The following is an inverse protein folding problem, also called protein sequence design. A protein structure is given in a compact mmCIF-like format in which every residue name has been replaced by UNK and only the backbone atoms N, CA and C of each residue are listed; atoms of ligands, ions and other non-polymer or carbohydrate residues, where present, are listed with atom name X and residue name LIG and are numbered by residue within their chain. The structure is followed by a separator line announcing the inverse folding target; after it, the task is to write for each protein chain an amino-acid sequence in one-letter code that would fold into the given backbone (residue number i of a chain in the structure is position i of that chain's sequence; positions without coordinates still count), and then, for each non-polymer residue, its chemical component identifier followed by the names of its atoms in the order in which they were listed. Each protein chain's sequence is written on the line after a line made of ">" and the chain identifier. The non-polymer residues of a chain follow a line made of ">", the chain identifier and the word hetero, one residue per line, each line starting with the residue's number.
data_IF_964021341218
#
_entry.id   IF_964021341218
#
_cell.length_a   1.000
_cell.length_b   1.000
_cell.length_c   1.000
_cell.angle_alpha   90.00
_cell.angle_beta   90.00
_cell.angle_gamma   90.00
#
_symmetry.space_group_name_H-M   'P 1'
#
loop_
_entity.id
_entity.type
_entity.pdbx_description
1 polymer ?
#
# COMPACT_ATOMS: atom_id res chain seq x y z
N UNK A 1 1.78 -24.86 -15.08
CA UNK A 1 1.47 -24.06 -14.00
C UNK A 1 0.41 -23.06 -13.90
N UNK A 2 0.00 -23.38 -13.01
CA UNK A 2 -1.33 -22.43 -12.90
C UNK A 2 -0.86 -21.02 -12.21
N UNK A 3 -1.07 -19.54 -12.80
CA UNK A 3 -1.17 -18.46 -12.24
C UNK A 3 -1.63 -18.51 -11.12
N UNK A 4 -1.51 -17.44 -10.27
CA UNK A 4 -2.37 -17.20 -8.91
C UNK A 4 -3.53 -16.46 -9.88
N UNK A 5 -4.71 -17.26 -9.21
CA UNK A 5 -5.54 -16.11 -9.28
C UNK A 5 -5.89 -14.92 -8.79
N UNK A 6 -6.37 -14.13 -9.37
CA UNK A 6 -6.62 -12.74 -8.87
C UNK A 6 -7.94 -12.23 -8.59
N UNK A 7 -8.20 -12.10 -7.52
CA UNK A 7 -9.66 -11.53 -7.44
C UNK A 7 -9.31 -9.38 -7.14
N UNK A 8 -10.67 -9.01 -6.95
CA UNK A 8 -11.32 -7.41 -7.42
C UNK A 8 -11.87 -7.96 -5.74
N UNK A 9 -11.44 -6.77 -4.72
CA UNK A 9 -12.42 -6.56 -3.69
C UNK A 9 -12.67 -4.80 -3.65
N UNK A 10 -13.52 -4.38 -2.95
CA UNK A 10 -14.27 -3.40 -2.77
C UNK A 10 -14.02 -2.66 -1.82
N UNK A 11 -13.20 -1.88 -1.49
CA UNK A 11 -13.16 -0.88 0.06
C UNK A 11 -14.26 0.10 0.15
N UNK A 12 -14.23 0.17 1.69
CA UNK A 12 -14.95 0.55 2.41
C UNK A 12 -15.38 2.08 1.77
N UNK A 13 -14.28 2.08 0.59
CA UNK A 13 -14.51 4.09 0.08
C UNK A 13 -14.66 3.92 -1.00
N UNK A 14 -14.97 2.83 -1.59
CA UNK A 14 -15.63 2.21 -2.95
C UNK A 14 -14.46 1.97 -3.76
N UNK A 15 -13.04 2.47 -3.43
CA UNK A 15 -11.47 1.84 -4.28
C UNK A 15 -11.65 0.32 -4.39
N UNK A 16 -11.20 -0.08 -5.56
CA UNK A 16 -11.01 -1.74 -5.86
C UNK A 16 -9.40 -1.69 -5.52
N UNK A 17 -9.11 -2.69 -4.70
CA UNK A 17 -7.94 -3.43 -4.55
C UNK A 17 -7.81 -4.65 -5.58
N UNK A 18 -6.75 -4.79 -6.16
CA UNK A 18 -6.88 -5.78 -6.69
C UNK A 18 -5.81 -7.12 -5.82
N UNK A 19 -6.10 -8.06 -5.38
CA UNK A 19 -5.24 -9.11 -4.98
C UNK A 19 -5.12 -10.82 -5.87
N UNK A 20 -3.88 -10.86 -5.39
CA UNK A 20 -3.19 -12.64 -5.59
C UNK A 20 -3.04 -13.13 -4.73
N UNK A 21 -2.99 -14.95 -4.72
CA UNK A 21 -3.20 -15.80 -3.78
C UNK A 21 -1.56 -15.64 -3.45
N UNK A 22 -0.54 -14.97 -4.61
CA UNK A 22 0.86 -15.04 -3.81
C UNK A 22 0.93 -13.94 -2.64
N UNK A 23 0.21 -13.16 -2.82
CA UNK A 23 0.41 -11.88 -2.00
C UNK A 23 -0.62 -11.52 -0.76
N UNK A 24 0.35 -11.71 0.37
CA UNK A 24 -0.51 -11.41 1.54
C UNK A 24 -2.13 -10.34 1.37
N UNK A 25 -3.34 -11.11 1.90
CA UNK A 25 -4.37 -9.93 1.81
C UNK A 25 -4.24 -9.27 2.89
N UNK A 26 -4.88 -7.95 3.11
CA UNK A 26 -4.64 -6.95 4.11
C UNK A 26 -5.97 -6.88 3.90
N UNK A 27 -6.72 -7.01 4.79
CA UNK A 27 -8.51 -7.07 5.29
C UNK A 27 -8.57 -5.55 6.07
N UNK A 28 -9.49 -5.89 6.96
CA UNK A 28 -9.82 -4.64 8.36
C UNK A 28 -8.94 -4.21 8.79
N UNK A 29 -7.70 -4.56 8.83
CA UNK A 29 -6.52 -3.60 9.51
C UNK A 29 -5.91 -2.52 8.87
N UNK A 30 -6.45 -2.55 7.52
CA UNK A 30 -5.81 -1.50 6.92
C UNK A 30 -6.69 -0.09 6.84
N UNK A 31 -8.27 -1.22 6.74
CA UNK A 31 -9.32 0.10 6.60
C UNK A 31 -8.73 0.89 8.36
N UNK A 32 -9.09 0.09 9.39
CA UNK A 32 -8.70 0.49 10.53
C UNK A 32 -7.42 1.44 10.47
N UNK A 33 -6.33 1.23 10.12
CA UNK A 33 -5.30 2.12 10.38
C UNK A 33 -5.47 3.45 9.19
N UNK A 34 -6.21 3.15 8.50
CA UNK A 34 -6.42 4.31 7.74
C UNK A 34 -7.13 5.73 7.93
N UNK A 35 -8.04 4.67 8.89
CA UNK A 35 -9.52 5.96 9.24
C UNK A 35 -7.82 6.80 10.92
N UNK A 36 -7.50 5.76 11.57
CA UNK A 36 -6.50 6.51 12.72
C UNK A 36 -5.17 7.19 11.91
N UNK A 37 -4.80 6.98 10.77
CA UNK A 37 -3.80 8.03 9.98
C UNK A 37 -4.41 9.18 9.67
N UNK A 38 -5.40 9.46 9.55
CA UNK A 38 -6.24 10.63 9.16
C UNK A 38 -5.40 11.61 8.70
N UNK A 39 -4.87 11.98 7.46
CA UNK A 39 -3.42 12.86 7.40
C UNK A 39 -4.32 14.17 7.19
N UNK A 40 -3.15 14.99 7.18
CA UNK A 40 -4.27 16.60 7.49
C UNK A 40 -4.32 16.79 5.30
N UNK A 41 -5.25 18.03 4.86
CA UNK A 41 -5.11 18.16 3.66
C UNK A 41 -3.76 18.60 3.42
N UNK A 42 -3.62 18.32 1.74
CA UNK A 42 -2.82 18.20 1.34
C UNK A 42 -1.40 17.75 1.81
N UNK A 43 -1.49 16.89 2.70
CA UNK A 43 -0.06 16.14 3.11
C UNK A 43 0.35 15.11 1.95
N UNK A 44 1.88 14.84 1.77
CA UNK A 44 2.37 13.74 1.22
C UNK A 44 2.89 12.84 2.23
N UNK A 45 2.12 11.79 1.81
CA UNK A 45 2.14 10.04 2.38
C UNK A 45 2.67 9.52 2.18
N UNK A 46 3.31 8.59 2.67
CA UNK A 46 4.32 7.49 2.41
C UNK A 46 3.60 6.28 2.86
N UNK A 47 3.57 5.42 2.42
CA UNK A 47 2.82 3.84 2.62
C UNK A 47 4.07 3.32 2.56
N UNK A 48 4.71 2.51 3.55
CA UNK A 48 5.82 1.67 3.77
C UNK A 48 5.47 0.17 3.67
N UNK A 49 5.67 -0.52 2.86
CA UNK A 49 5.37 -1.96 2.73
C UNK A 49 4.21 -1.72 2.05
N UNK A 50 3.99 -1.37 1.34
CA UNK A 50 2.65 -0.76 0.67
C UNK A 50 2.39 -2.04 -0.01
N UNK A 51 2.75 -2.92 -0.37
CA UNK A 51 2.09 -4.22 -0.91
C UNK A 51 1.25 -3.63 -2.12
N UNK A 52 0.30 -4.56 -2.39
CA UNK A 52 -0.72 -4.50 -3.19
C UNK A 52 -1.56 -3.04 -2.85
N UNK A 53 -1.65 -2.18 -1.51
CA UNK A 53 -1.91 -0.78 -1.77
C UNK A 53 -3.21 -1.03 -1.17
N UNK A 54 -3.24 -2.02 0.10
CA UNK A 54 -5.23 -2.10 0.55
C UNK A 54 -4.54 -0.58 1.37
N UNK A 55 -3.86 -0.01 2.25
CA UNK A 55 -3.76 1.13 2.94
C UNK A 55 -3.97 2.47 2.43
N UNK A 56 -3.18 2.43 1.43
CA UNK A 56 -2.77 3.66 0.30
C UNK A 56 -4.24 3.81 -0.33
N UNK A 57 -4.97 2.77 -0.68
CA UNK A 57 -6.32 3.09 -1.68
C UNK A 57 -7.20 3.23 -0.63
N UNK A 58 -7.29 2.78 0.75
CA UNK A 58 -8.11 2.74 1.77
C UNK A 58 -7.83 4.40 2.09
N UNK A 59 -6.52 4.92 1.86
CA UNK A 59 -6.30 6.58 2.58
C UNK A 59 -6.87 7.73 1.49
N UNK A 60 -6.83 6.72 0.20
CA UNK A 60 -7.02 7.91 -0.72
C UNK A 60 -7.95 9.28 -0.83
N UNK A 61 -7.79 10.32 -0.88
CA UNK A 61 -8.28 11.11 -0.87
C UNK A 61 -7.10 12.56 -1.90
N UNK A 62 -8.53 12.97 -2.78
CA UNK A 62 -7.96 13.71 -4.06
C UNK A 62 -6.86 15.00 -3.35
N UNK A 63 -7.16 15.27 -2.45
CA UNK A 63 -6.07 15.95 -1.96
C UNK A 63 -4.83 16.02 -1.75
N UNK A 64 -4.64 14.51 -0.94
CA UNK A 64 -3.37 13.51 -0.78
C UNK A 64 -2.42 13.43 -2.05
N UNK A 65 -1.17 13.33 -2.01
CA UNK A 65 -0.24 12.99 -2.79
C UNK A 65 0.51 12.01 -2.22
N UNK A 66 -0.24 10.39 -2.40
CA UNK A 66 0.46 9.15 -1.92
C UNK A 66 1.83 8.29 -2.98
N UNK A 67 2.36 7.92 -1.78
CA UNK A 67 3.48 7.23 -2.69
C UNK A 67 3.89 5.97 -2.08
N UNK A 68 3.53 4.76 -2.46
CA UNK A 68 3.97 3.71 -2.03
C UNK A 68 5.02 3.06 -2.33
N UNK A 69 5.95 2.34 -1.14
CA UNK A 69 7.10 1.29 -1.51
C UNK A 69 6.89 0.33 -0.92
N UNK A 70 7.39 -0.57 -1.85
CA UNK A 70 7.78 -1.99 -1.34
C UNK A 70 8.87 -2.73 -2.34
N UNK A 71 9.26 -3.65 -1.35
CA UNK A 71 10.52 -4.65 -1.82
C UNK A 71 10.02 -5.43 -3.02
N UNK A 72 8.63 -5.77 -2.87
CA UNK A 72 7.90 -7.18 -3.92
C UNK A 72 7.69 -6.00 -5.40
N UNK A 73 8.27 -6.45 -6.13
CA UNK A 73 8.18 -5.56 -7.57
C UNK A 73 6.46 -6.34 -8.22
N UNK A 74 5.96 -7.63 -8.12
CA UNK A 74 4.67 -7.84 -8.62
C UNK A 74 3.41 -7.78 -7.14
N UNK A 75 3.74 -7.21 -6.24
CA UNK A 75 2.69 -6.75 -5.07
C UNK A 75 2.91 -5.23 -5.87
N UNK A 76 3.73 -4.48 -6.33
CA UNK A 76 3.80 -2.73 -6.42
C UNK A 76 3.26 -3.00 -7.95
N UNK A 77 3.31 -4.25 -9.07
CA UNK A 77 2.72 -3.95 -10.44
C UNK A 77 1.03 -4.56 -9.72
N UNK A 78 0.67 -5.07 -9.09
CA UNK A 78 -1.11 -5.34 -8.82
C UNK A 78 -1.14 -3.94 -8.45
N UNK A 79 -0.38 -3.40 -7.40
CA UNK A 79 -0.95 -1.94 -7.08
C UNK A 79 -1.24 -0.83 -8.19
N UNK A 80 -0.46 -0.90 -8.86
CA UNK A 80 -0.55 -0.14 -9.81
C UNK A 80 -1.51 -0.26 -11.08
N UNK A 81 -2.32 -1.48 -11.55
CA UNK A 81 -3.01 -1.64 -12.40
C UNK A 81 -4.43 -1.40 -11.52
N UNK A 82 -4.21 -1.64 -10.05
CA UNK A 82 -5.49 -1.02 -9.13
C UNK A 82 -5.72 0.53 -9.00
N UNK A 83 -4.38 0.99 -9.28
CA UNK A 83 -4.61 2.41 -9.40
C UNK A 83 -5.13 3.17 -10.76
N UNK A 84 -4.53 2.00 -12.17
CA UNK A 84 -5.39 2.82 -13.05
C UNK A 84 -6.87 2.72 -13.13
N UNK A 85 -7.01 1.33 -12.78
CA UNK A 85 -8.61 0.61 -12.52
C UNK A 85 -9.28 2.10 -11.80
N UNK A 86 -8.70 2.63 -10.93
CA UNK A 86 -9.54 3.89 -9.99
C UNK A 86 -9.32 4.89 -10.76
N UNK A 87 -8.68 5.03 -11.58
CA UNK A 87 -8.35 6.47 -12.42
C UNK A 87 -7.89 7.19 -11.26
N UNK A 88 -7.19 6.93 -10.12
CA UNK A 88 -6.16 7.96 -9.48
C UNK A 88 -4.88 8.11 -9.51
N UNK A 89 -4.64 9.31 -8.76
CA UNK A 89 -3.18 9.18 -8.91
C UNK A 89 -2.28 9.39 -7.60
N UNK A 90 -1.50 7.84 -7.70
CA UNK A 90 -0.66 7.43 -6.46
C UNK A 90 0.56 6.98 -7.17
N UNK A 91 1.48 7.42 -6.53
CA UNK A 91 3.03 6.94 -7.30
C UNK A 91 3.56 5.49 -6.51
N UNK A 92 4.18 5.17 -6.94
CA UNK A 92 4.80 3.97 -6.56
C UNK A 92 6.53 3.84 -6.85
N UNK A 93 6.89 2.94 -5.84
CA UNK A 93 8.80 2.92 -6.19
C UNK A 93 8.48 1.15 -5.34
N UNK A 94 9.14 0.32 -6.21
CA UNK A 94 10.21 -0.95 -5.35
C UNK A 94 11.39 -0.46 -5.09
N UNK A 95 11.17 -0.80 -3.42
CA UNK A 95 12.85 -0.54 -3.04
C UNK A 95 12.96 -1.09 -1.88
N UNK A 96 14.22 -1.23 -1.24
CA UNK A 96 14.34 -2.07 0.26
C UNK A 96 14.08 -0.79 0.76
N UNK A 97 13.14 -0.99 2.34
CA UNK A 97 12.78 -0.16 3.34
C UNK A 97 14.35 0.73 3.92
N UNK A 98 15.30 -0.69 3.73
CA UNK A 98 16.57 -0.26 4.17
C UNK A 98 16.74 0.65 3.83
N UNK A 99 16.57 1.69 2.37
CA UNK A 99 17.52 2.09 2.09
C UNK A 99 16.72 3.10 1.29
N UNK A 100 15.85 3.69 2.38
CA UNK A 100 14.71 4.40 2.34
C UNK A 100 15.73 6.05 1.90
N UNK A 101 16.81 6.17 2.24
CA UNK A 101 17.47 7.12 2.22
C UNK A 101 18.11 7.55 0.63
N UNK A 102 18.08 6.74 0.34
CA UNK A 102 18.60 6.54 -1.21
C UNK A 102 17.60 6.56 -2.08
N UNK A 103 16.57 6.44 -1.82
CA UNK A 103 15.24 6.34 -2.43
C UNK A 103 14.69 7.67 -2.70
N UNK A 104 14.43 8.00 -1.26
CA UNK A 104 13.56 9.33 -1.31
C UNK A 104 14.33 10.40 -0.86
N UNK A 105 14.49 11.59 -1.06
CA UNK A 105 15.25 13.03 -0.44
C UNK A 105 14.46 13.04 0.99
N UNK A 106 15.07 13.64 1.85
CA UNK A 106 15.19 13.93 2.91
C UNK A 106 14.00 14.98 2.40
N UNK A 107 12.83 15.12 4.10
CA UNK A 107 12.01 15.80 3.68
C UNK A 107 10.80 15.34 3.06
N UNK A 108 10.77 14.65 2.57
CA UNK A 108 9.70 14.45 1.26
C UNK A 108 8.58 13.60 1.41
N UNK A 109 8.15 14.21 2.52
CA UNK A 109 7.07 13.64 3.23
C UNK A 109 6.85 13.90 4.71
N UNK A 110 5.49 13.90 4.96
CA UNK A 110 4.89 14.84 5.58
C UNK A 110 4.45 13.29 6.58
N UNK A 111 3.85 12.73 6.25
CA UNK A 111 3.20 11.69 7.15
C UNK A 111 3.76 10.12 6.42
N UNK A 112 4.79 8.75 7.71
CA UNK A 112 5.02 7.46 6.96
C UNK A 112 3.87 6.97 7.57
N UNK A 113 2.92 6.18 6.93
CA UNK A 113 1.83 5.08 7.13
C UNK A 113 2.95 3.52 6.98
N UNK A 114 2.41 2.36 7.87
CA UNK A 114 2.63 0.82 7.92
C UNK A 114 1.94 0.36 8.70
N UNK A 115 1.82 -0.85 7.78
CA UNK A 115 0.80 -1.77 8.02
C UNK A 115 1.94 -3.40 8.06
N UNK A 116 2.85 -3.64 8.81
CA UNK A 116 3.30 -4.64 8.62
C UNK A 116 2.57 -5.68 8.44
N UNK A 117 3.11 -6.68 7.62
CA UNK A 117 2.74 -8.28 7.40
C UNK A 117 2.48 -8.92 9.04
N UNK A 118 0.82 -9.69 9.05
CA UNK A 118 1.20 -10.38 10.42
C UNK A 118 1.42 -11.90 10.52
N UNK A 119 2.23 -12.71 10.84
CA UNK A 119 2.55 -13.48 11.35
C UNK A 119 1.98 -14.47 12.06
N UNK A 120 1.67 -15.58 11.70
CA UNK A 120 1.66 -16.48 12.85
C UNK A 120 2.33 -16.75 14.47
N UNK A 121 1.96 -16.69 15.37
CA UNK A 121 2.98 -16.63 16.67
C UNK A 121 3.78 -18.14 16.41
N UNK A 122 5.13 -17.36 16.57
CA UNK A 122 5.74 -18.37 16.37
C UNK A 122 6.41 -18.44 14.83
N UNK A 123 5.75 -17.88 13.54
CA UNK A 123 6.11 -18.44 12.54
C UNK A 123 7.57 -16.96 12.00
N UNK A 124 7.51 -15.62 12.70
CA UNK A 124 8.29 -15.26 12.55
C UNK A 124 9.36 -15.05 13.54
N UNK A 125 9.02 -15.18 13.95
CA UNK A 125 9.39 -15.06 15.05
C UNK A 125 10.36 -14.18 14.74
N UNK A 126 9.63 -14.53 15.17
CA UNK A 126 9.72 -13.88 15.05
C UNK A 126 10.30 -13.69 15.67
#
# INVERSE_FOLDING_TARGET
>A
MEAAQMTTEVLQNGMKLLQSGEFQKLGQDSVLLADFAAPRRFARVLDLGCGTGALALSLYRPDLKLTGLDIQAGAVELFRQAIALNEVEISTQVGDLRQIRSIFRHGSFDYAVCNPPYFAAGSGKA
#
